data_IF_896934280355
#
_entry.id   IF_896934280355
#
_cell.length_a   1.000
_cell.length_b   1.000
_cell.length_c   1.000
_cell.angle_alpha   90.00
_cell.angle_beta   90.00
_cell.angle_gamma   90.00
#
_symmetry.space_group_name_H-M   'P 1'
#
loop_
_entity.id
_entity.type
_entity.pdbx_description
1 polymer ?
#
# COMPACT_ATOMS: atom_id res chain seq x y z
N UNK A 1 -4.71 20.17 7.82
CA UNK A 1 -6.07 18.96 7.56
C UNK A 1 -5.35 17.94 7.90
N UNK A 2 -6.02 17.12 8.51
CA UNK A 2 -5.96 15.60 9.18
C UNK A 2 -6.71 14.95 8.00
N UNK A 3 -6.41 13.47 7.87
CA UNK A 3 -6.91 12.75 7.26
C UNK A 3 -6.28 11.30 7.73
N UNK A 4 -7.05 10.11 7.28
CA UNK A 4 -6.75 8.78 7.08
C UNK A 4 -6.68 8.04 5.92
N UNK A 5 -5.61 7.45 6.19
CA UNK A 5 -5.44 6.19 5.00
C UNK A 5 -6.27 4.32 5.15
N UNK A 6 -6.54 3.94 4.68
CA UNK A 6 -7.03 2.63 4.80
C UNK A 6 -6.35 1.58 4.29
N UNK A 7 -5.09 1.45 4.99
CA UNK A 7 -4.04 0.80 4.62
C UNK A 7 -4.16 -0.83 4.79
N UNK A 8 -5.71 -1.50 4.66
CA UNK A 8 -5.77 -3.01 5.32
C UNK A 8 -6.26 -3.89 3.96
N UNK A 9 -7.16 -5.20 4.38
CA UNK A 9 -7.46 -5.57 3.46
C UNK A 9 -6.76 -7.17 2.87
N UNK A 10 -7.66 -8.34 2.77
CA UNK A 10 -7.15 -9.71 2.43
C UNK A 10 -6.17 -9.54 1.07
N UNK A 11 -6.00 -8.89 0.29
CA UNK A 11 -5.17 -8.57 -1.11
C UNK A 11 -5.39 -9.59 -1.55
N UNK A 12 -6.34 -10.66 -1.74
CA UNK A 12 -6.45 -11.46 -2.33
C UNK A 12 -5.91 -11.92 -3.94
N UNK A 13 -5.82 -10.96 -4.51
CA UNK A 13 -6.03 -10.34 -6.28
C UNK A 13 -4.39 -10.41 -6.40
N UNK A 14 -3.46 -10.37 -5.36
CA UNK A 14 -1.99 -10.13 -5.32
C UNK A 14 -1.35 -11.19 -4.39
N UNK A 15 -2.27 -12.82 -5.03
CA UNK A 15 -1.33 -13.59 -4.24
C UNK A 15 -0.59 -14.00 -5.68
N UNK A 16 0.74 -15.17 -4.41
CA UNK A 16 0.98 -15.13 -3.73
C UNK A 16 2.08 -14.16 -2.39
N UNK A 17 2.08 -12.90 -3.33
CA UNK A 17 2.69 -12.25 -2.72
C UNK A 17 2.28 -11.22 -1.38
N UNK A 18 0.54 -11.55 -1.29
CA UNK A 18 0.45 -10.70 -0.08
C UNK A 18 0.26 -11.49 1.28
N UNK A 19 0.83 -12.84 0.83
CA UNK A 19 0.74 -13.93 2.51
C UNK A 19 1.95 -13.70 2.98
N UNK A 20 3.26 -12.93 2.40
CA UNK A 20 4.36 -12.64 3.48
C UNK A 20 4.05 -10.76 3.47
N UNK A 21 3.69 -9.84 2.38
CA UNK A 21 3.95 -8.43 2.66
C UNK A 21 2.37 -8.55 2.26
N UNK A 22 1.99 -6.95 3.11
CA UNK A 22 0.82 -6.26 3.07
C UNK A 22 1.08 -5.74 1.10
N UNK A 23 -0.16 -5.34 0.54
CA UNK A 23 -0.36 -4.78 -0.77
C UNK A 23 0.27 -3.26 -0.92
N UNK A 24 -0.02 -2.90 0.46
CA UNK A 24 0.37 -1.49 0.34
C UNK A 24 2.15 -0.87 0.20
N UNK A 25 2.94 -1.70 0.76
CA UNK A 25 3.91 -2.11 0.90
C UNK A 25 4.92 -2.65 -0.34
N UNK A 26 4.05 -2.97 -1.47
CA UNK A 26 4.54 -3.31 -2.96
C UNK A 26 5.52 -2.21 -3.29
N UNK A 27 6.66 -2.88 -4.13
CA UNK A 27 6.84 -1.57 -4.89
C UNK A 27 6.92 -1.31 -5.91
N UNK A 28 6.59 0.11 -6.41
CA UNK A 28 6.33 0.28 -7.87
C UNK A 28 7.22 1.27 -8.05
N UNK A 29 8.17 0.63 -8.80
CA UNK A 29 9.68 0.37 -9.03
C UNK A 29 10.65 0.20 -7.83
N UNK A 30 10.90 1.63 -6.99
CA UNK A 30 11.45 2.24 -6.12
C UNK A 30 10.87 2.74 -4.82
N UNK A 31 10.14 2.61 -4.84
CA UNK A 31 8.88 3.19 -3.82
C UNK A 31 7.44 2.49 -3.44
N UNK A 32 7.85 2.32 -2.27
CA UNK A 32 6.52 1.32 -1.55
C UNK A 32 5.01 2.21 -1.97
N UNK A 33 4.12 1.66 -2.72
CA UNK A 33 2.78 1.98 -2.81
C UNK A 33 1.93 3.23 -2.55
N UNK A 34 2.20 2.73 -0.56
CA UNK A 34 1.66 3.39 0.22
C UNK A 34 2.28 5.07 -0.02
N UNK A 35 3.55 5.29 -0.07
CA UNK A 35 4.13 6.72 -0.18
C UNK A 35 3.85 7.59 -1.00
N UNK A 36 3.06 6.70 -2.14
CA UNK A 36 2.23 7.67 -3.25
C UNK A 36 1.21 8.19 -2.80
N UNK A 37 0.19 7.73 -1.84
CA UNK A 37 -1.00 7.77 -1.62
C UNK A 37 -0.39 8.59 -0.02
N UNK A 38 0.87 8.75 0.51
CA UNK A 38 0.96 9.73 1.51
C UNK A 38 1.28 10.94 1.22
N UNK A 39 2.12 10.98 -0.07
CA UNK A 39 2.33 12.23 -0.97
C UNK A 39 1.31 13.02 -1.45
N UNK A 40 0.42 12.64 -2.07
CA UNK A 40 -0.97 12.95 -2.03
C UNK A 40 -2.04 13.50 -0.92
N UNK A 41 -1.95 13.12 0.44
CA UNK A 41 -2.31 13.94 1.54
C UNK A 41 -2.12 14.85 2.01
N UNK A 42 -0.50 15.33 1.49
CA UNK A 42 0.18 16.35 2.28
C UNK A 42 -0.49 17.46 1.19
#
# INVERSE_FOLDING_TARGET
>A
MKGVILAAGYGTRFLPGTKTIPKEMFPLIDTPAIDVIVQELI
#
